data_IF_010987916576
#
_entry.id   IF_010987916576
#
_cell.length_a   1.000
_cell.length_b   1.000
_cell.length_c   1.000
_cell.angle_alpha   90.00
_cell.angle_beta   90.00
_cell.angle_gamma   90.00
#
_symmetry.space_group_name_H-M   'P 1'
#
loop_
_entity.id
_entity.type
_entity.pdbx_description
1 polymer ?
#
# COMPACT_ATOMS: atom_id res chain seq x y z
N UNK A 1 -13.12 -4.74 0.91
CA UNK A 1 -11.44 -3.99 1.41
C UNK A 1 -12.11 -2.87 2.51
N UNK A 2 -10.69 -2.47 2.98
CA UNK A 2 -10.97 -1.52 4.75
C UNK A 2 -10.63 -0.25 4.20
N UNK A 3 -8.93 0.01 3.24
CA UNK A 3 -8.58 1.02 2.70
C UNK A 3 -8.47 0.72 1.16
N UNK A 4 -8.40 1.41 0.16
CA UNK A 4 -8.17 1.43 -1.01
C UNK A 4 -7.42 2.73 -1.47
N UNK A 5 -6.21 2.57 -1.70
CA UNK A 5 -5.27 3.37 -2.39
C UNK A 5 -5.39 3.35 -3.90
N UNK A 6 -5.50 4.11 -4.23
CA UNK A 6 -5.82 4.56 -6.11
C UNK A 6 -5.01 5.73 -6.39
N UNK A 7 -4.53 5.50 -7.94
CA UNK A 7 -3.41 7.23 -8.21
C UNK A 7 -4.11 8.65 -8.57
N UNK A 8 -5.55 8.36 -8.31
CA UNK A 8 -5.86 9.88 -8.20
C UNK A 8 -5.51 10.44 -6.66
N UNK A 9 -5.46 9.61 -5.47
CA UNK A 9 -5.64 10.31 -4.48
C UNK A 9 -4.41 9.89 -3.70
N UNK A 10 -3.19 10.44 -3.67
CA UNK A 10 -1.78 10.56 -2.86
C UNK A 10 -2.02 10.21 -1.57
N UNK A 11 -1.69 9.12 -0.91
CA UNK A 11 -2.10 8.18 0.18
C UNK A 11 -0.89 8.48 1.34
N UNK A 12 -1.54 8.52 2.40
CA UNK A 12 -0.89 9.14 3.98
C UNK A 12 -0.57 7.63 4.49
N UNK A 13 0.56 6.85 4.21
CA UNK A 13 0.57 5.34 4.99
C UNK A 13 0.06 5.77 6.39
N UNK A 14 0.33 6.47 7.27
CA UNK A 14 -0.52 6.67 9.17
C UNK A 14 -1.41 6.22 8.96
N UNK A 15 -2.34 7.41 8.10
CA UNK A 15 -3.45 7.20 8.39
C UNK A 15 -4.29 5.94 7.73
N UNK A 16 -4.04 4.97 6.94
CA UNK A 16 -4.01 3.78 6.59
C UNK A 16 -3.82 2.68 7.90
N UNK A 17 -2.51 3.61 8.43
CA UNK A 17 -2.21 2.64 9.73
C UNK A 17 -3.57 2.68 10.59
N UNK A 18 -3.54 3.79 11.12
CA UNK A 18 -4.30 4.23 12.09
C UNK A 18 -5.96 3.65 12.14
N UNK A 19 -6.17 3.44 11.11
CA UNK A 19 -7.60 3.18 10.36
C UNK A 19 -7.60 1.63 10.29
N UNK A 20 -6.81 0.87 10.41
CA UNK A 20 -6.31 -0.53 11.40
C UNK A 20 -6.54 -0.47 12.24
N UNK A 21 -5.68 -0.01 13.61
CA UNK A 21 -5.50 -0.06 14.35
C UNK A 21 -7.12 0.30 15.13
N UNK A 22 -7.73 1.49 14.44
CA UNK A 22 -9.29 1.66 14.97
C UNK A 22 -9.83 0.65 15.30
N UNK A 23 -10.09 -0.06 13.68
CA UNK A 23 -10.75 -1.56 13.76
C UNK A 23 -10.60 -2.45 14.48
N UNK A 24 -9.07 -2.68 14.87
CA UNK A 24 -8.50 -3.49 16.05
C UNK A 24 -9.36 -2.92 17.32
N UNK A 25 -9.30 -2.02 18.08
CA UNK A 25 -9.74 -1.60 18.91
C UNK A 25 -11.23 -1.47 19.32
N UNK A 26 -11.98 -1.59 17.97
CA UNK A 26 -13.63 -2.26 17.99
C UNK A 26 -13.68 -3.61 17.92
N UNK A 27 -12.73 -4.52 17.79
CA UNK A 27 -13.18 -5.96 18.06
C UNK A 27 -12.63 -6.55 16.54
N UNK A 28 -12.40 -5.91 15.39
CA UNK A 28 -11.83 -6.45 13.93
C UNK A 28 -10.47 -6.89 13.99
N UNK A 29 -9.91 -8.43 13.94
CA UNK A 29 -8.62 -8.26 14.24
C UNK A 29 -8.79 -8.35 12.85
N UNK A 30 -8.60 -8.07 11.75
CA UNK A 30 -8.28 -8.08 9.90
C UNK A 30 -8.54 -6.87 9.31
N UNK A 31 -7.99 -6.15 8.46
CA UNK A 31 -7.91 -5.38 7.44
C UNK A 31 -7.34 -5.79 6.30
N UNK A 32 -8.28 -5.29 5.12
CA UNK A 32 -7.59 -6.06 4.01
C UNK A 32 -7.33 -4.21 3.21
N UNK A 33 -6.07 -4.06 2.47
CA UNK A 33 -5.53 -2.90 2.11
C UNK A 33 -5.59 -3.29 0.36
N UNK A 34 -6.51 -2.74 -0.55
CA UNK A 34 -6.54 -2.75 -1.75
C UNK A 34 -5.67 -1.53 -2.51
N UNK A 35 -4.52 -1.91 -2.91
CA UNK A 35 -3.59 -1.23 -3.65
C UNK A 35 -3.37 -0.90 -5.88
N UNK A 36 -3.96 -0.23 -6.16
CA UNK A 36 -3.52 -0.14 -7.18
C UNK A 36 -1.97 0.44 -7.99
N UNK A 37 -1.72 -0.33 -8.81
CA UNK A 37 -0.49 -0.33 -9.16
C UNK A 37 0.36 1.40 -9.62
N UNK A 38 -0.73 1.84 -9.73
CA UNK A 38 -0.02 3.56 -9.94
C UNK A 38 -0.09 4.34 -8.77
N UNK A 39 -0.62 3.55 -7.56
CA UNK A 39 -0.65 4.58 -6.12
C UNK A 39 0.56 4.87 -5.64
N UNK A 40 0.40 6.51 -5.40
CA UNK A 40 1.56 6.53 -5.01
C UNK A 40 1.19 7.30 -3.15
N UNK A 41 2.26 7.35 -2.34
CA UNK A 41 1.73 8.29 -1.23
C UNK A 41 2.44 9.55 -1.70
N UNK A 42 1.85 10.94 -0.58
CA UNK A 42 2.00 12.18 -0.31
C UNK A 42 3.45 12.37 -0.49
N UNK A 43 3.68 13.26 -1.58
CA UNK A 43 4.98 14.18 -1.88
C UNK A 43 6.06 12.96 -2.15
N UNK A 44 5.15 11.65 -2.50
CA UNK A 44 6.77 10.40 -3.60
C UNK A 44 6.51 9.77 -5.00
N UNK A 45 7.06 9.19 -4.92
CA UNK A 45 7.02 8.92 -6.77
C UNK A 45 6.60 7.72 -6.51
N UNK A 46 6.04 7.25 -7.97
CA UNK A 46 5.79 5.99 -8.15
C UNK A 46 6.50 4.37 -8.23
N UNK A 47 5.87 3.25 -7.66
CA UNK A 47 7.14 2.46 -7.49
C UNK A 47 7.48 1.44 -8.51
N UNK A 48 8.42 1.99 -8.98
CA UNK A 48 9.43 1.38 -10.29
C UNK A 48 9.96 -0.11 -9.93
N UNK A 49 9.54 -1.07 -10.90
CA UNK A 49 10.27 -2.03 -11.04
C UNK A 49 11.59 -1.83 -11.31
N UNK A 50 11.95 -1.47 -12.95
CA UNK A 50 13.17 -1.38 -13.16
C UNK A 50 12.54 -0.22 -14.88
N UNK A 51 14.07 0.21 -14.96
CA UNK A 51 14.04 1.15 -16.02
C UNK A 51 14.64 0.61 -17.23
N UNK A 52 14.18 -0.01 -18.49
CA UNK A 52 15.31 -0.40 -19.53
C UNK A 52 15.03 1.18 -20.55
N UNK A 53 16.10 1.20 -20.83
CA UNK A 53 16.38 1.86 -22.25
C UNK A 53 15.12 1.78 -23.44
N UNK A 54 14.40 2.37 -23.68
CA UNK A 54 13.76 2.16 -25.10
C UNK A 54 12.31 0.85 -24.53
N UNK A 55 12.07 0.85 -23.26
CA UNK A 55 10.98 0.22 -22.95
C UNK A 55 9.67 0.94 -21.83
N UNK A 56 8.79 0.83 -22.24
CA UNK A 56 7.64 1.66 -20.98
C UNK A 56 7.98 1.41 -19.68
N UNK A 57 7.88 2.01 -18.58
CA UNK A 57 8.16 1.57 -17.10
C UNK A 57 7.48 0.76 -16.77
N UNK A 58 7.83 -0.39 -16.05
CA UNK A 58 7.30 -1.10 -15.45
C UNK A 58 7.29 -1.09 -13.89
N UNK A 59 5.76 -0.44 -13.94
CA UNK A 59 5.75 -0.45 -12.21
C UNK A 59 5.73 -1.76 -11.42
N UNK A 60 5.28 -1.62 -10.31
CA UNK A 60 5.35 -2.52 -9.31
C UNK A 60 6.53 -2.49 -7.95
N UNK A 61 6.31 -3.24 -6.81
CA UNK A 61 6.30 -3.28 -5.84
C UNK A 61 5.73 -2.28 -5.21
N UNK A 62 4.71 -2.01 -5.17
CA UNK A 62 4.02 -0.60 -4.25
C UNK A 62 3.55 -1.86 -3.31
N UNK A 63 2.46 -2.77 -3.69
CA UNK A 63 1.90 -3.62 -2.75
C UNK A 63 3.09 -4.55 -1.57
N UNK A 64 4.54 -4.50 -1.76
CA UNK A 64 5.26 -4.79 -1.06
C UNK A 64 5.64 -4.20 -0.07
N UNK A 65 5.97 -2.76 -0.77
CA UNK A 65 6.32 -1.11 -0.02
C UNK A 65 5.05 -0.87 1.30
N UNK A 66 4.02 -0.75 0.39
CA UNK A 66 2.57 -0.78 1.90
C UNK A 66 2.45 -1.57 2.40
N UNK A 67 2.67 -3.09 2.45
CA UNK A 67 2.56 -4.22 3.50
C UNK A 67 4.05 -4.00 4.20
N UNK A 68 5.17 -3.78 3.73
CA UNK A 68 6.31 -3.35 4.74
C UNK A 68 5.88 -2.34 5.47
N UNK A 69 5.56 -1.09 4.98
CA UNK A 69 5.05 0.31 6.03
C UNK A 69 4.18 -0.41 7.35
N UNK A 70 2.80 -0.76 6.33
CA UNK A 70 1.85 -0.93 7.19
C UNK A 70 2.28 -1.90 8.38
N UNK A 71 2.98 -3.22 8.37
CA UNK A 71 3.47 -4.02 9.44
C UNK A 71 4.81 -3.40 10.55
N UNK A 72 5.49 -2.23 9.64
CA UNK A 72 6.32 -0.93 10.87
C UNK A 72 5.42 -0.42 11.23
N UNK A 73 4.36 0.21 10.83
CA UNK A 73 3.41 1.07 11.79
C UNK A 73 2.49 0.35 12.53
N UNK A 74 2.19 -0.56 12.26
CA UNK A 74 0.95 -1.41 13.29
C UNK A 74 1.56 -2.26 13.90
N UNK A 75 2.69 -3.08 13.47
CA UNK A 75 3.67 -4.12 14.21
C UNK A 75 2.23 -5.95 13.88
N UNK A 76 1.66 -5.29 12.99
CA UNK A 76 0.61 -6.74 12.81
C UNK A 76 1.19 -7.69 11.53
N UNK A 77 1.11 -8.80 11.67
CA UNK A 77 1.48 -9.69 10.31
C UNK A 77 0.56 -9.41 9.39
N UNK A 78 1.29 -8.96 7.88
CA UNK A 78 1.31 -8.45 6.81
C UNK A 78 1.57 -8.98 5.74
N UNK A 79 1.05 -9.47 4.96
CA UNK A 79 0.73 -10.18 3.44
C UNK A 79 0.52 -9.33 2.60
N UNK A 80 1.19 -9.33 0.99
CA UNK A 80 1.11 -8.72 -0.40
C UNK A 80 0.37 -10.04 -1.06
N UNK A 81 -0.33 -9.68 -1.82
CA UNK A 81 -0.66 -10.64 -2.78
C UNK A 81 -0.99 -9.86 -4.10
N UNK A 82 -0.06 -10.07 -5.23
CA UNK A 82 -0.21 -9.42 -6.53
C UNK A 82 -0.88 -10.25 -7.53
N UNK A 83 -2.05 -9.88 -7.92
CA UNK A 83 -2.77 -10.80 -8.65
C UNK A 83 -2.36 -11.19 -10.37
N UNK A 84 -1.70 -10.25 -10.81
CA UNK A 84 -1.27 -10.56 -11.95
C UNK A 84 -1.04 -9.43 -12.78
#
# INVERSE_FOLDING_TARGET
ADAILIPEIPFDLEKVAEKILDREARGRHFAIVVVAEGAKPVGGELAVKGHELGREVQLGGIAERVAAGLKTLTGKDTRSVVLG
#
